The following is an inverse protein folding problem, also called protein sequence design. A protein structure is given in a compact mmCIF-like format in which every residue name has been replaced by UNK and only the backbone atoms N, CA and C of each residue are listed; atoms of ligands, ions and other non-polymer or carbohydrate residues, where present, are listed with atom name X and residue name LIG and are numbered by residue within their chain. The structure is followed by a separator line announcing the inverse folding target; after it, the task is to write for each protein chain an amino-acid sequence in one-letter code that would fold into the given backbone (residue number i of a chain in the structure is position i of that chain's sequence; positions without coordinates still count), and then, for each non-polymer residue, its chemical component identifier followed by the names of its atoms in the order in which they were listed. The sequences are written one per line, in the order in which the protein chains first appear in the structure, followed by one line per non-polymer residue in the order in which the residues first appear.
data_IF_436590039757
#
_entry.id   IF_436590039757
#
_cell.length_a   1.000
_cell.length_b   1.000
_cell.length_c   1.000
_cell.angle_alpha   90.00
_cell.angle_beta   90.00
_cell.angle_gamma   90.00
#
_symmetry.space_group_name_H-M   'P 1'
#
loop_
_entity.id
_entity.type
_entity.pdbx_description
1 polymer ?
#
# COMPACT_ATOMS: atom_id res chain seq x y z
N UNK A 1 5.72 -15.11 -15.74
CA UNK A 1 4.72 -13.82 -15.47
C UNK A 1 3.85 -14.28 -14.48
N UNK A 2 4.06 -13.53 -12.82
CA UNK A 2 3.35 -13.80 -11.74
C UNK A 2 1.38 -13.34 -11.97
N UNK A 3 1.05 -14.49 -10.89
CA UNK A 3 -0.69 -14.08 -11.19
C UNK A 3 -0.82 -12.34 -11.36
N UNK A 4 -0.13 -11.19 -10.32
CA UNK A 4 -0.59 -10.33 -10.39
C UNK A 4 -0.37 -9.08 -11.09
N UNK A 5 0.34 -10.00 -12.54
CA UNK A 5 0.78 -9.11 -13.99
C UNK A 5 -0.41 -9.48 -14.74
N UNK A 6 -0.80 -10.54 -14.52
CA UNK A 6 -1.98 -11.40 -15.23
C UNK A 6 -3.10 -10.22 -14.76
N UNK A 7 -3.71 -10.83 -13.41
CA UNK A 7 -4.58 -9.63 -13.03
C UNK A 7 -4.85 -8.03 -12.88
N UNK A 8 -3.65 -7.32 -13.78
CA UNK A 8 -3.76 -5.67 -13.29
C UNK A 8 -4.92 -5.52 -14.15
N UNK A 9 -5.17 -5.42 -14.77
CA UNK A 9 -6.36 -4.98 -15.52
C UNK A 9 -7.93 -5.48 -14.99
N UNK A 10 -8.11 -6.91 -14.71
CA UNK A 10 -9.11 -7.04 -14.13
C UNK A 10 -9.34 -6.59 -12.45
N UNK A 11 -8.30 -6.41 -11.92
CA UNK A 11 -8.21 -6.05 -10.54
C UNK A 11 -8.81 -4.47 -10.53
N UNK A 12 -8.18 -3.18 -11.55
CA UNK A 12 -8.77 -2.26 -11.37
C UNK A 12 -10.10 -2.19 -11.58
N UNK A 13 -10.93 -3.12 -12.09
CA UNK A 13 -12.29 -2.76 -12.51
C UNK A 13 -13.06 -3.47 -11.35
N UNK A 14 -12.59 -4.26 -11.06
CA UNK A 14 -13.18 -5.02 -9.48
C UNK A 14 -13.13 -4.29 -8.41
N UNK A 15 -11.91 -3.68 -8.09
CA UNK A 15 -11.75 -2.66 -6.92
C UNK A 15 -12.31 -1.36 -7.28
N UNK A 16 -12.95 -1.14 -8.29
CA UNK A 16 -13.80 0.40 -8.33
C UNK A 16 -15.10 0.41 -7.96
N UNK A 17 -15.79 -0.93 -7.64
CA UNK A 17 -16.95 -1.25 -6.95
C UNK A 17 -17.17 -1.39 -5.76
N UNK A 18 -15.73 -0.84 -4.65
CA UNK A 18 -15.95 -1.41 -3.65
C UNK A 18 -15.04 -0.06 -2.40
N UNK A 19 -15.70 1.17 -2.97
CA UNK A 19 -15.38 1.74 -2.19
C UNK A 19 -15.74 2.13 -0.71
N UNK A 20 -16.83 2.04 -0.74
CA UNK A 20 -17.22 1.95 0.70
C UNK A 20 -16.52 1.10 1.60
N UNK A 21 -15.99 -0.41 1.25
CA UNK A 21 -15.08 -1.38 2.27
C UNK A 21 -13.80 -0.63 2.22
N UNK A 22 -13.39 0.43 0.97
CA UNK A 22 -11.77 0.93 1.20
C UNK A 22 -11.65 2.25 2.23
N UNK A 23 -13.13 2.61 2.32
CA UNK A 23 -13.08 4.02 3.19
C UNK A 23 -13.23 3.68 4.83
N UNK A 24 -14.13 2.54 5.36
CA UNK A 24 -13.64 1.93 6.35
C UNK A 24 -12.38 0.92 6.59
N UNK A 25 -11.64 0.34 5.70
CA UNK A 25 -10.66 -0.10 6.22
C UNK A 25 -9.69 0.77 6.50
N UNK A 26 -9.52 2.09 6.18
CA UNK A 26 -8.32 3.88 6.09
C UNK A 26 -9.03 4.18 7.33
N UNK A 27 -10.56 4.39 7.33
CA UNK A 27 -10.88 4.47 9.25
C UNK A 27 -10.29 4.13 9.96
N UNK A 28 -9.53 2.97 10.21
CA UNK A 28 -9.41 2.16 10.92
C UNK A 28 -7.50 2.70 11.24
N UNK A 29 -7.48 2.64 10.39
CA UNK A 29 -5.81 3.57 10.08
C UNK A 29 -6.14 4.84 11.08
N UNK A 30 -7.20 5.79 10.82
CA UNK A 30 -7.22 7.11 12.01
C UNK A 30 -5.70 8.07 10.82
N UNK A 31 -5.69 8.14 9.72
CA UNK A 31 -5.14 8.76 8.98
C UNK A 31 -5.13 10.24 9.18
N UNK A 32 -4.16 11.12 9.43
CA UNK A 32 -3.90 12.22 9.72
C UNK A 32 -3.58 13.57 8.66
N UNK A 33 -3.81 14.45 8.59
CA UNK A 33 -3.11 15.01 7.42
C UNK A 33 -1.17 15.40 8.20
N UNK A 34 -0.78 14.85 6.87
CA UNK A 34 0.59 15.30 6.86
C UNK A 34 1.41 13.67 7.44
N UNK A 35 0.32 13.18 7.70
CA UNK A 35 1.40 11.35 8.17
C UNK A 35 1.37 11.01 6.78
N UNK A 36 2.70 10.15 7.35
CA UNK A 36 3.57 9.27 5.69
C UNK A 36 3.10 8.75 5.61
N UNK A 37 2.83 7.32 4.39
CA UNK A 37 2.19 6.12 4.71
C UNK A 37 2.91 5.46 3.54
N UNK A 38 3.50 4.06 4.08
CA UNK A 38 3.69 2.69 3.17
C UNK A 38 2.53 2.10 2.71
N UNK A 39 2.17 2.12 1.42
CA UNK A 39 1.33 1.20 1.08
C UNK A 39 1.86 -0.07 0.75
N UNK A 40 2.17 -1.07 0.80
CA UNK A 40 2.42 -2.20 0.65
C UNK A 40 1.40 -3.45 -0.08
N UNK A 41 1.72 -3.78 -1.24
CA UNK A 41 0.76 -4.59 -2.49
C UNK A 41 -0.46 -3.74 -2.66
N UNK A 42 0.60 -2.58 -3.31
CA UNK A 42 -0.27 -1.43 -4.02
C UNK A 42 -1.48 -1.77 -4.88
N UNK A 43 -0.41 -3.20 -5.75
CA UNK A 43 -1.12 -3.45 -7.24
C UNK A 43 -1.29 -1.75 -7.64
N UNK A 44 -2.85 -1.72 -8.45
CA UNK A 44 -2.78 -1.27 -9.19
C UNK A 44 -3.11 0.80 -8.76
N UNK A 45 -2.72 0.68 -7.26
CA UNK A 45 -3.02 1.59 -6.87
C UNK A 45 -3.91 2.30 -6.50
N UNK A 46 -5.16 1.11 -6.27
CA UNK A 46 -6.24 1.72 -5.65
C UNK A 46 -6.84 2.45 -4.57
N UNK A 47 -5.85 2.11 -3.66
CA UNK A 47 -5.75 3.02 -2.22
C UNK A 47 -5.17 3.94 -2.36
N UNK A 48 -4.50 4.57 -3.22
CA UNK A 48 -3.57 6.08 -3.17
C UNK A 48 -4.65 7.53 -3.48
N UNK A 49 -6.21 7.47 -4.01
CA UNK A 49 -7.11 8.29 -4.07
C UNK A 49 -7.30 8.36 -2.45
N UNK A 50 -7.72 7.27 -1.60
CA UNK A 50 -8.15 7.24 -0.67
C UNK A 50 -6.97 7.86 0.28
N UNK A 51 -5.97 7.45 0.68
CA UNK A 51 -4.98 7.45 1.14
C UNK A 51 -4.58 9.36 1.31
N UNK A 52 -4.61 9.71 -0.01
CA UNK A 52 -4.26 11.52 -0.38
C UNK A 52 -5.18 11.82 0.13
N UNK A 53 -6.55 11.73 0.06
CA UNK A 53 -7.70 12.42 0.50
C UNK A 53 -7.50 12.70 2.35
N UNK A 54 -7.15 11.85 3.08
CA UNK A 54 -6.77 11.79 4.23
C UNK A 54 -5.49 12.65 4.57
N UNK A 55 -4.16 12.36 3.96
CA UNK A 55 -3.52 12.89 4.21
C UNK A 55 -3.00 14.35 3.79
N UNK A 56 -3.42 14.78 2.94
CA UNK A 56 -3.07 16.19 2.09
C UNK A 56 -2.04 15.27 1.31
N UNK A 57 -2.07 17.23 0.41
CA UNK A 57 -1.51 16.99 -1.18
C UNK A 57 0.09 16.94 -0.95
N UNK A 58 0.78 17.20 0.18
CA UNK A 58 2.06 16.95 0.45
C UNK A 58 2.62 16.35 1.33
N UNK A 59 1.95 15.02 1.70
CA UNK A 59 2.17 14.16 3.06
C UNK A 59 3.41 13.32 1.66
N UNK A 60 4.21 12.49 2.08
CA UNK A 60 4.97 11.26 2.28
C UNK A 60 3.81 10.03 1.57
N UNK A 61 3.97 9.67 0.33
CA UNK A 61 3.32 8.15 0.21
C UNK A 61 4.25 7.36 -0.83
N UNK A 62 4.57 6.36 -0.07
CA UNK A 62 5.27 5.38 -0.68
C UNK A 62 4.22 3.98 -0.93
N UNK A 63 4.39 3.79 -2.26
CA UNK A 63 3.62 2.72 -2.63
C UNK A 63 4.24 1.50 -3.09
N UNK A 64 4.39 0.47 -2.88
CA UNK A 64 5.03 -0.71 -2.87
C UNK A 64 4.46 -2.08 -3.42
N UNK A 65 5.28 -2.71 -4.39
CA UNK A 65 4.37 -3.79 -5.37
C UNK A 65 5.98 -4.55 -5.57
N UNK A 66 5.53 -5.81 -5.53
CA UNK A 66 6.64 -6.72 -6.39
C UNK A 66 6.39 -7.18 -7.95
N UNK A 67 4.99 -6.51 -8.16
CA UNK A 67 5.03 -7.16 -9.30
C UNK A 67 5.36 -5.54 -10.41
N UNK A 68 6.08 -5.64 -10.91
CA UNK A 68 6.45 -4.72 -12.32
C UNK A 68 5.09 -4.05 -13.35
N UNK A 69 4.12 -4.91 -13.37
CA UNK A 69 2.64 -4.65 -14.32
C UNK A 69 2.06 -3.22 -13.68
N UNK A 70 2.09 -4.20 -12.51
CA UNK A 70 1.40 -3.22 -11.20
C UNK A 70 1.60 -2.19 -11.13
N UNK A 71 2.53 -1.93 -10.79
CA UNK A 71 3.20 -0.86 -10.31
C UNK A 71 3.46 0.10 -11.41
N UNK A 72 3.85 -0.16 -12.62
CA UNK A 72 3.95 0.52 -14.25
C UNK A 72 2.43 1.14 -14.14
N UNK A 73 1.33 0.54 -14.38
CA UNK A 73 0.10 0.75 -14.02
C UNK A 73 -0.88 1.43 -13.14
N UNK A 74 -0.18 1.66 -12.15
CA UNK A 74 -0.47 2.67 -10.78
C UNK A 74 0.18 3.72 -11.12
N UNK A 75 1.61 3.87 -11.57
CA UNK A 75 2.62 5.17 -11.40
C UNK A 75 1.82 5.52 -12.97
N UNK A 76 0.85 5.14 -14.18
CA UNK A 76 0.05 5.53 -15.16
C UNK A 76 -1.15 6.75 -14.84
N UNK A 77 -1.38 5.64 -13.64
CA UNK A 77 -2.76 6.18 -13.14
C UNK A 77 -2.71 7.39 -12.13
N UNK A 78 -1.57 7.36 -11.39
CA UNK A 78 -1.66 8.47 -10.84
C UNK A 78 -0.17 9.59 -10.81
N UNK A 79 -0.30 9.99 -11.65
CA UNK A 79 1.17 10.41 -12.02
C UNK A 79 1.53 11.58 -11.40
N UNK A 80 0.38 12.18 -11.12
CA UNK A 80 0.58 13.73 -9.83
C UNK A 80 0.59 13.49 -8.96
N UNK A 81 0.18 12.80 -8.06
CA UNK A 81 -0.02 11.73 -6.95
C UNK A 81 0.90 12.32 -5.90
N UNK A 82 2.08 12.73 -6.30
CA UNK A 82 3.25 12.62 -5.35
C UNK A 82 3.49 11.18 -4.75
N UNK A 83 3.27 10.63 -5.69
CA UNK A 83 3.63 9.26 -4.60
C UNK A 83 5.16 8.65 -5.17
N UNK A 84 5.67 7.87 -4.23
CA UNK A 84 6.96 7.28 -5.26
C UNK A 84 6.17 5.90 -4.98
N UNK A 85 6.84 5.30 -6.67
CA UNK A 85 6.87 3.85 -6.64
C UNK A 85 8.05 3.18 -6.45
N UNK A 86 7.42 2.18 -5.74
CA UNK A 86 8.88 1.25 -5.56
C UNK A 86 8.20 -0.07 -5.98
N UNK A 87 9.28 -1.07 -6.60
CA UNK A 87 8.95 -2.40 -7.33
C UNK A 87 10.25 -2.71 -5.83
N UNK A 88 9.17 -3.71 -5.03
CA UNK A 88 10.35 -4.50 -4.39
C UNK A 88 9.32 -5.71 -3.53
N UNK A 89 10.21 -6.82 -3.33
CA UNK A 89 9.60 -8.08 -2.45
C UNK A 89 9.92 -7.55 -1.13
N UNK A 90 9.00 -7.06 -0.29
CA UNK A 90 8.68 -6.99 1.10
C UNK A 90 9.43 -8.03 2.07
N UNK A 91 9.37 -9.03 1.43
CA UNK A 91 9.41 -10.31 2.29
C UNK A 91 10.98 -10.03 2.22
N UNK A 92 11.52 -9.67 1.20
CA UNK A 92 13.10 -10.12 1.24
C UNK A 92 13.71 -8.86 1.26
N UNK A 93 13.26 -7.69 0.49
CA UNK A 93 14.01 -6.41 0.32
C UNK A 93 13.95 -5.63 1.53
N UNK A 94 14.43 -4.86 2.03
CA UNK A 94 14.46 -4.10 3.33
C UNK A 94 14.37 -2.37 2.30
N UNK A 95 13.36 -2.12 3.02
CA UNK A 95 12.89 -0.85 2.78
C UNK A 95 13.13 0.46 3.77
N UNK A 96 13.86 1.46 2.73
CA UNK A 96 14.18 2.82 3.83
C UNK A 96 12.61 3.43 3.80
N UNK A 97 13.66 4.24 4.97
CA UNK A 97 12.46 5.40 5.64
C UNK A 97 11.63 4.76 6.59
N UNK A 98 10.84 6.02 7.76
CA UNK A 98 10.09 5.05 8.35
C UNK A 98 8.62 6.02 8.38
N UNK A 99 7.54 5.01 8.74
CA UNK A 99 6.17 6.02 8.38
C UNK A 99 5.30 6.38 9.28
N UNK A 100 4.66 7.01 9.40
CA UNK A 100 3.30 6.96 10.33
C UNK A 100 2.50 6.06 10.65
N UNK A 101 2.03 5.51 9.49
CA UNK A 101 0.93 4.38 8.91
C UNK A 101 1.72 3.36 7.48
N UNK A 102 1.53 1.99 8.12
CA UNK A 102 1.95 1.08 6.86
C UNK A 102 0.16 0.54 6.96
N UNK A 103 0.13 0.21 5.56
CA UNK A 103 -1.11 -0.36 5.41
C UNK A 103 -0.40 -1.88 4.29
N UNK A 104 -1.17 -2.98 4.73
CA UNK A 104 -1.16 -4.14 3.91
C UNK A 104 -2.38 -4.36 3.63
N UNK A 105 -3.07 -4.10 2.16
CA UNK A 105 -4.37 -4.28 2.01
C UNK A 105 -4.08 -5.88 0.69
N UNK A 106 -4.50 -6.72 1.06
CA UNK A 106 -5.33 -7.91 0.17
C UNK A 106 -3.61 -8.62 0.16
N UNK A 107 -2.74 -8.71 0.87
CA UNK A 107 -1.40 -8.81 0.14
C UNK A 107 -0.48 -9.75 1.31
N UNK A 108 -1.04 -9.96 2.27
CA UNK A 108 -0.82 -10.24 3.72
C UNK A 108 -1.07 -12.13 3.85
N UNK A 109 -2.33 -12.28 2.98
CA UNK A 109 -1.97 -14.29 3.00
C UNK A 109 -1.47 -14.57 1.85
N UNK A 110 -0.53 -13.84 1.13
CA UNK A 110 0.22 -14.49 0.01
C UNK A 110 1.78 -14.15 0.68
N UNK A 111 1.83 -14.04 1.83
CA UNK A 111 3.09 -14.26 2.56
C UNK A 111 3.56 -15.77 2.70
N UNK A 112 5.10 -15.41 2.52
CA UNK A 112 5.66 -16.63 2.85
C UNK A 112 6.00 -16.70 4.44
N UNK A 113 6.82 -15.37 4.87
CA UNK A 113 7.24 -15.44 6.20
C UNK A 113 6.55 -14.03 6.91
N UNK A 114 4.85 -14.19 6.99
CA UNK A 114 4.19 -13.11 7.68
C UNK A 114 4.52 -12.68 9.14
N UNK A 115 5.44 -13.73 9.97
CA UNK A 115 5.37 -12.91 11.10
C UNK A 115 6.78 -12.16 10.85
N UNK A 116 8.01 -12.69 10.17
CA UNK A 116 9.13 -11.65 10.73
C UNK A 116 8.95 -10.31 9.45
N UNK A 117 8.24 -10.84 8.60
CA UNK A 117 8.36 -9.23 7.85
C UNK A 117 7.49 -8.40 7.98
N UNK A 118 6.23 -8.68 9.36
CA UNK A 118 5.49 -7.53 10.09
C UNK A 118 6.34 -7.41 10.92
N UNK A 119 7.45 -7.73 11.69
CA UNK A 119 8.34 -7.98 12.70
C UNK A 119 9.42 -6.74 12.33
N UNK A 120 9.66 -6.96 11.18
CA UNK A 120 11.03 -6.15 10.69
C UNK A 120 10.38 -4.46 9.98
N UNK A 121 8.99 -4.59 9.54
CA UNK A 121 8.24 -3.64 9.62
C UNK A 121 8.39 -2.12 10.40
N UNK A 122 7.40 -3.57 11.42
CA UNK A 122 7.38 -2.67 12.62
C UNK A 122 8.73 -1.87 13.14
N UNK A 123 9.70 -2.53 13.31
CA UNK A 123 11.11 -2.68 13.95
C UNK A 123 11.75 -1.29 12.99
N UNK A 124 11.88 -1.34 11.55
CA UNK A 124 12.45 -0.68 10.52
C UNK A 124 12.02 0.42 10.25
N UNK A 125 10.63 0.17 9.63
CA UNK A 125 10.18 1.08 9.06
C UNK A 125 8.65 2.03 9.47
N UNK A 126 8.36 1.86 10.51
CA UNK A 126 7.30 2.25 11.78
C UNK A 126 7.92 3.02 12.62
N UNK A 127 7.06 4.46 12.68
CA UNK A 127 7.66 5.65 13.62
C UNK A 127 6.54 5.25 15.21
N UNK A 128 7.58 5.42 16.16
CA UNK A 128 7.02 4.98 17.76
C UNK A 128 5.60 5.91 17.43
N UNK A 129 4.94 5.02 17.76
CA UNK A 129 3.42 5.49 18.08
C UNK A 129 2.76 5.32 16.44
N UNK A 130 3.39 4.84 15.22
CA UNK A 130 2.85 4.51 14.52
C UNK A 130 1.87 3.20 14.72
N UNK A 131 1.06 3.31 13.20
CA UNK A 131 -0.11 1.98 13.00
C UNK A 131 0.07 1.36 12.05
N UNK A 132 0.27 0.11 11.96
CA UNK A 132 0.28 -0.41 10.56
C UNK A 132 -0.99 -1.68 10.93
N UNK A 133 -1.75 -1.94 9.82
CA UNK A 133 -2.81 -2.42 9.46
C UNK A 133 -2.66 -3.30 8.32
N UNK A 134 -3.47 -4.70 8.97
CA UNK A 134 -3.55 -5.72 7.70
C UNK A 134 -5.21 -5.84 7.76
N UNK A 135 -5.13 -6.03 6.12
CA UNK A 135 -6.67 -6.01 5.82
C UNK A 135 -6.72 -6.99 4.40
N UNK A 136 -8.07 -7.45 4.29
CA UNK A 136 -7.91 -8.23 3.14
C UNK A 136 -9.42 -8.16 2.77
N UNK A 137 -9.43 -8.07 1.19
CA UNK A 137 -11.27 -8.21 0.78
C UNK A 137 -11.40 -10.01 0.68
N UNK A 138 -12.66 -10.07 1.00
CA UNK A 138 -13.16 -11.45 0.51
C UNK A 138 -13.77 -11.17 -0.74
#
# INVERSE_FOLDING_TARGET
MNFFDEMAGVWNKTCRYDTGRIEKVLSVLQLKQGDTVLDIGTGTGVMIPFIREQVGHYAPIVAVDSSEKMQREASLRFPNAGVRFVRADVERDRLGGRFNAILLYSVFPHFRYPVDTIARLVTDNLYCGGRLLIAHSQ
#
